data_IF_269464820269
#
_entry.id   IF_269464820269
#
_cell.length_a   1.000
_cell.length_b   1.000
_cell.length_c   1.000
_cell.angle_alpha   90.00
_cell.angle_beta   90.00
_cell.angle_gamma   90.00
#
_symmetry.space_group_name_H-M   'P 1'
#
loop_
_entity.id
_entity.type
_entity.pdbx_description
1 polymer ?
#
# COMPACT_ATOMS: atom_id res chain seq x y z
N UNK A 1 0.16 -19.05 3.32
CA UNK A 1 -0.40 -18.32 2.42
C UNK A 1 -1.02 -17.29 2.99
N UNK A 2 -0.57 -15.87 2.87
CA UNK A 2 -1.16 -14.70 3.27
C UNK A 2 -2.45 -14.34 2.66
N UNK A 3 -3.51 -14.33 3.23
CA UNK A 3 -5.04 -14.20 2.97
C UNK A 3 -6.23 -13.04 3.58
N UNK A 4 -6.04 -12.28 3.05
CA UNK A 4 -7.59 -11.21 3.41
C UNK A 4 -8.50 -10.91 2.64
N UNK A 5 -9.76 -10.38 2.90
CA UNK A 5 -10.51 -9.45 2.02
C UNK A 5 -10.47 -8.11 2.91
N UNK A 6 -9.72 -7.36 1.76
CA UNK A 6 -9.64 -6.02 1.84
C UNK A 6 -11.05 -5.05 1.40
N UNK A 7 -11.57 -4.22 1.60
CA UNK A 7 -12.61 -3.21 1.84
C UNK A 7 -12.33 -2.07 1.95
N UNK A 8 -12.59 -0.95 0.88
CA UNK A 8 -12.34 0.64 0.77
C UNK A 8 -13.47 1.15 0.82
N UNK A 9 -14.32 1.90 2.00
CA UNK A 9 -15.59 2.44 1.94
C UNK A 9 -15.40 3.61 1.63
N UNK A 10 -16.47 3.99 0.91
CA UNK A 10 -16.23 5.53 0.26
C UNK A 10 -18.10 5.99 1.01
N UNK A 11 -17.36 7.32 2.19
CA UNK A 11 -18.78 7.75 3.39
C UNK A 11 -19.25 8.84 1.98
N UNK A 12 -20.37 9.06 2.48
CA UNK A 12 -20.99 10.34 1.80
C UNK A 12 -20.56 11.69 2.07
N UNK A 13 -19.81 11.22 3.33
CA UNK A 13 -19.28 12.67 3.80
C UNK A 13 -17.84 13.03 3.32
N UNK A 14 -17.02 12.40 2.76
CA UNK A 14 -15.73 12.56 1.91
C UNK A 14 -14.73 11.33 2.35
N UNK A 15 -15.30 11.36 3.98
CA UNK A 15 -14.37 10.45 4.61
C UNK A 15 -14.20 8.94 3.77
N UNK A 16 -13.11 7.59 4.29
CA UNK A 16 -12.79 7.19 4.05
C UNK A 16 -12.68 5.97 5.17
N UNK A 17 -13.03 4.81 4.82
CA UNK A 17 -12.53 3.53 5.62
C UNK A 17 -11.96 2.34 5.24
N UNK A 18 -10.96 1.97 5.77
CA UNK A 18 -10.04 0.57 5.11
C UNK A 18 -10.57 -0.51 6.16
N UNK A 19 -10.80 -1.65 5.90
CA UNK A 19 -10.72 -2.64 6.91
C UNK A 19 -10.76 -3.72 6.07
N UNK A 20 -10.16 -4.93 6.77
CA UNK A 20 -9.17 -6.49 6.13
C UNK A 20 -9.76 -7.14 7.14
N UNK A 21 -10.59 -8.26 6.56
CA UNK A 21 -10.80 -9.73 7.33
C UNK A 21 -9.99 -10.59 6.79
N UNK A 22 -9.34 -11.16 8.25
CA UNK A 22 -8.35 -12.27 8.32
C UNK A 22 -8.98 -13.66 7.70
N UNK A 23 -8.61 -14.63 7.17
CA UNK A 23 -9.09 -15.74 6.84
C UNK A 23 -9.77 -16.61 8.24
N UNK A 24 -9.13 -16.25 9.48
CA UNK A 24 -9.84 -16.47 11.01
C UNK A 24 -10.78 -15.75 11.09
N UNK A 25 -11.24 -14.98 10.11
CA UNK A 25 -12.74 -14.17 10.59
C UNK A 25 -12.68 -12.60 11.47
N UNK A 26 -10.97 -12.32 11.80
CA UNK A 26 -11.05 -11.13 12.58
C UNK A 26 -10.58 -10.18 11.64
N UNK A 27 -10.97 -8.74 11.98
CA UNK A 27 -11.06 -7.72 11.25
C UNK A 27 -10.17 -6.67 11.88
N UNK A 28 -9.55 -5.59 11.27
CA UNK A 28 -9.09 -4.78 11.75
C UNK A 28 -9.25 -3.77 10.63
N UNK A 29 -9.80 -2.14 11.22
CA UNK A 29 -9.87 -1.46 10.69
C UNK A 29 -9.02 0.05 11.14
N UNK A 30 -9.35 1.13 10.04
CA UNK A 30 -9.10 2.68 10.39
C UNK A 30 -10.10 3.81 9.34
N UNK A 31 -10.66 4.67 9.73
CA UNK A 31 -11.05 5.98 9.59
C UNK A 31 -10.23 6.60 8.64
N UNK A 32 -10.66 7.24 8.08
CA UNK A 32 -9.69 8.54 7.37
C UNK A 32 -10.46 9.82 7.20
N UNK A 33 -9.83 11.02 7.43
CA UNK A 33 -11.27 12.32 7.67
C UNK A 33 -10.40 12.67 6.90
N UNK A 34 -10.80 14.11 6.18
CA UNK A 34 -10.90 15.26 5.73
C UNK A 34 -9.72 15.29 4.32
N UNK A 35 -8.48 15.92 4.49
CA UNK A 35 -7.21 15.29 2.88
C UNK A 35 -6.80 13.85 3.23
N UNK A 36 -6.47 13.23 4.73
CA UNK A 36 -6.66 11.79 4.76
C UNK A 36 -7.72 10.75 4.32
N UNK A 37 -8.61 11.26 4.21
CA UNK A 37 -9.53 10.93 3.88
C UNK A 37 -9.34 10.55 2.22
N UNK A 38 -8.55 11.37 1.46
CA UNK A 38 -8.78 11.42 -0.08
C UNK A 38 -7.34 10.89 -0.37
N UNK A 39 -6.28 11.31 0.38
CA UNK A 39 -5.29 10.48 0.45
C UNK A 39 -5.30 8.74 0.47
N UNK A 40 -5.29 8.72 1.69
CA UNK A 40 -5.53 7.06 1.98
C UNK A 40 -5.84 5.77 0.78
N UNK A 41 -7.29 6.21 0.30
CA UNK A 41 -7.70 5.44 -0.45
C UNK A 41 -6.33 5.31 -1.93
N UNK A 42 -6.10 6.07 -2.20
CA UNK A 42 -5.15 5.83 -3.67
C UNK A 42 -3.89 5.34 -3.08
N UNK A 43 -3.19 6.05 -1.37
CA UNK A 43 -2.41 4.73 -1.36
C UNK A 43 -2.52 3.65 -1.11
N UNK A 44 -3.18 3.39 -0.64
CA UNK A 44 -3.76 1.92 0.04
C UNK A 44 -3.97 1.07 -1.29
N UNK A 45 -4.40 1.34 -2.00
CA UNK A 45 -4.61 0.25 -3.72
C UNK A 45 -3.06 0.40 -4.19
N UNK A 46 -2.21 1.67 -4.36
CA UNK A 46 -0.86 1.49 -4.53
C UNK A 46 -0.29 0.36 -3.53
N UNK A 47 -0.18 0.22 -2.66
CA UNK A 47 -0.20 -1.00 -1.71
C UNK A 47 -0.39 -2.45 -1.97
N UNK A 48 -1.78 -2.36 -2.67
CA UNK A 48 -2.45 -3.31 -3.14
C UNK A 48 -1.55 -4.11 -4.43
N UNK A 49 -1.12 -2.75 -5.39
CA UNK A 49 -0.84 -3.25 -6.81
C UNK A 49 0.52 -3.60 -6.33
N UNK A 50 1.24 -2.73 -6.18
CA UNK A 50 2.80 -3.46 -5.26
C UNK A 50 3.19 -4.84 -4.57
N UNK A 51 2.36 -5.01 -3.77
CA UNK A 51 2.49 -6.13 -2.70
C UNK A 51 1.88 -7.02 -3.75
N UNK A 52 1.02 -7.23 -4.37
CA UNK A 52 0.37 -8.13 -4.99
C UNK A 52 0.58 -8.68 -6.34
N UNK A 53 1.57 -7.26 -7.03
CA UNK A 53 2.12 -7.52 -8.50
C UNK A 53 3.50 -8.75 -8.21
N UNK A 54 4.33 -7.79 -7.27
CA UNK A 54 5.73 -8.00 -6.48
C UNK A 54 5.85 -9.32 -6.04
N UNK A 55 4.19 -10.04 -5.18
CA UNK A 55 4.48 -11.09 -4.24
C UNK A 55 5.24 -10.79 -2.57
N UNK A 56 4.71 -9.41 -2.11
CA UNK A 56 5.46 -8.79 -0.98
C UNK A 56 4.46 -9.84 0.03
N UNK A 57 5.28 -10.51 0.66
CA UNK A 57 4.85 -11.63 1.64
C UNK A 57 4.14 -10.45 2.69
N UNK A 58 5.19 -10.06 3.08
CA UNK A 58 5.36 -8.71 4.52
C UNK A 58 5.36 -7.81 3.93
N UNK A 59 4.60 -7.43 3.38
CA UNK A 59 4.37 -5.68 3.02
C UNK A 59 3.19 -5.33 3.83
N UNK A 60 2.70 -4.26 4.01
CA UNK A 60 1.50 -3.67 4.42
C UNK A 60 -0.11 -4.50 4.42
N UNK A 61 -0.48 -5.49 3.91
CA UNK A 61 -1.11 -6.24 3.48
C UNK A 61 -0.34 -7.63 4.63
N UNK A 62 0.35 -7.87 4.12
CA UNK A 62 0.91 -9.16 4.20
C UNK A 62 1.15 -9.62 5.73
N UNK A 63 1.74 -8.17 6.49
CA UNK A 63 1.47 -8.24 8.21
C UNK A 63 0.59 -8.03 8.62
N UNK A 64 -0.64 -7.61 7.87
CA UNK A 64 -1.75 -7.79 8.26
C UNK A 64 -2.49 -8.70 8.45
N UNK A 65 -2.06 -9.65 7.40
CA UNK A 65 -2.86 -11.25 7.46
C UNK A 65 -2.24 -12.10 8.12
N UNK A 66 -0.40 -11.45 8.61
CA UNK A 66 0.01 -11.92 9.90
C UNK A 66 -0.57 -11.84 11.34
N UNK A 67 -1.29 -10.92 11.32
CA UNK A 67 -1.80 -10.49 13.09
C UNK A 67 -2.12 -8.97 13.15
N UNK A 68 -1.23 -8.26 11.88
CA UNK A 68 -0.80 -6.79 12.20
C UNK A 68 -1.94 -5.92 12.66
N UNK A 69 -2.65 -5.27 13.82
CA UNK A 69 -3.83 -4.27 13.28
C UNK A 69 -3.26 -3.11 13.24
N UNK A 70 -3.95 -2.34 12.44
CA UNK A 70 -4.23 -0.87 12.17
C UNK A 70 -3.25 0.05 13.15
N UNK A 71 -3.64 -0.22 14.55
CA UNK A 71 -3.08 0.61 15.15
C UNK A 71 -1.56 0.26 15.82
N UNK A 72 -0.75 -0.79 15.49
CA UNK A 72 0.42 -1.45 14.98
C UNK A 72 1.42 -0.48 14.43
N UNK A 73 0.63 -0.01 13.14
CA UNK A 73 1.16 0.73 12.10
C UNK A 73 2.27 2.04 12.26
N UNK A 74 1.91 2.33 13.66
CA UNK A 74 1.57 3.96 13.64
C UNK A 74 2.03 4.26 15.45
N UNK A 75 2.07 5.17 16.02
CA UNK A 75 2.52 5.74 17.58
C UNK A 75 1.18 5.22 17.78
N UNK A 76 1.61 4.74 19.51
CA UNK A 76 2.61 4.58 20.10
C UNK A 76 3.62 2.90 19.56
N UNK A 77 3.42 2.39 18.56
CA UNK A 77 4.25 1.37 17.96
C UNK A 77 4.09 0.32 18.85
N UNK A 78 2.60 -0.35 19.01
CA UNK A 78 2.86 -1.32 20.20
C UNK A 78 3.38 -2.73 19.84
N UNK A 79 3.58 -2.92 18.78
CA UNK A 79 4.79 -4.00 18.35
C UNK A 79 5.87 -3.80 17.86
N UNK A 80 6.74 -2.45 18.59
CA UNK A 80 7.61 -1.91 17.94
C UNK A 80 7.74 -1.38 16.41
N UNK A 81 8.91 -1.05 16.02
CA UNK A 81 9.19 -0.64 14.80
C UNK A 81 9.23 -2.02 13.45
N UNK A 82 8.47 -1.37 11.91
CA UNK A 82 8.00 -2.10 11.09
C UNK A 82 9.21 -3.10 10.92
N UNK A 83 9.09 -4.36 10.94
CA UNK A 83 9.74 -5.38 10.47
C UNK A 83 10.58 -4.80 8.65
N UNK A 84 11.77 -5.07 8.59
CA UNK A 84 13.09 -4.65 7.64
C UNK A 84 12.47 -5.01 6.65
N UNK A 85 12.24 -6.53 6.41
CA UNK A 85 11.42 -7.19 5.26
C UNK A 85 9.90 -6.35 4.50
N UNK A 86 9.54 -5.61 5.26
CA UNK A 86 8.33 -4.27 4.84
C UNK A 86 8.73 -3.67 4.39
N UNK A 87 10.13 -3.05 4.68
CA UNK A 87 10.77 -1.62 3.95
C UNK A 87 10.68 -1.54 2.44
N UNK A 88 10.83 -3.01 1.77
CA UNK A 88 10.79 -2.47 0.16
C UNK A 88 9.57 -1.97 -0.53
N UNK A 89 8.46 -2.71 0.47
CA UNK A 89 6.69 -2.47 -0.05
C UNK A 89 6.88 -0.81 0.07
N UNK A 90 7.35 -0.43 0.97
CA UNK A 90 7.29 1.03 1.79
C UNK A 90 7.87 2.13 1.13
N UNK A 91 9.10 1.59 0.91
CA UNK A 91 10.06 2.59 -0.18
C UNK A 91 9.03 2.76 -1.59
N UNK A 92 8.51 1.47 -2.17
CA UNK A 92 8.27 1.88 -3.62
C UNK A 92 6.91 2.60 -3.38
N UNK A 93 6.14 2.13 -2.33
CA UNK A 93 4.82 2.64 -2.90
C UNK A 93 4.84 4.12 -2.21
N UNK A 94 6.16 4.86 -1.44
CA UNK A 94 6.33 6.22 -1.39
C UNK A 94 6.84 6.65 -2.43
N UNK A 95 7.71 5.85 -3.92
CA UNK A 95 8.17 6.56 -4.85
C UNK A 95 6.94 6.84 -5.93
N UNK A 96 5.57 5.65 -5.71
CA UNK A 96 4.50 5.96 -6.66
C UNK A 96 4.02 7.28 -5.76
N UNK A 97 3.85 7.54 -4.81
CA UNK A 97 3.01 8.37 -4.27
C UNK A 97 3.48 9.84 -4.64
N UNK A 98 4.56 9.84 -4.94
CA UNK A 98 5.81 11.13 -5.04
C UNK A 98 5.65 11.06 -6.69
N UNK A 99 5.77 10.18 -7.40
CA UNK A 99 5.19 10.51 -8.49
C UNK A 99 3.80 11.35 -8.77
N UNK A 100 3.11 10.58 -8.67
CA UNK A 100 1.49 11.05 -8.12
C UNK A 100 1.72 12.62 -7.91
N UNK A 101 1.98 12.68 -6.62
CA UNK A 101 1.93 14.09 -6.14
C UNK A 101 3.01 14.97 -7.16
N UNK A 102 3.93 14.83 -7.39
CA UNK A 102 4.47 15.60 -8.39
C UNK A 102 4.19 15.59 -10.05
N UNK A 103 3.41 15.15 -10.55
CA UNK A 103 3.11 14.64 -11.58
C UNK A 103 4.27 14.55 -12.67
N UNK A 104 5.40 13.18 -12.35
CA UNK A 104 6.57 12.61 -12.71
C UNK A 104 6.16 11.07 -13.19
N UNK A 105 6.97 10.75 -13.90
CA UNK A 105 7.36 9.45 -13.83
C UNK A 105 9.00 9.04 -14.07
N UNK A 106 9.20 8.35 -12.95
CA UNK A 106 10.57 7.34 -12.87
C UNK A 106 10.96 6.45 -13.87
N UNK A 107 12.11 6.55 -13.90
CA UNK A 107 12.93 5.31 -14.60
C UNK A 107 12.96 4.47 -13.46
N UNK A 108 13.35 2.98 -13.95
CA UNK A 108 14.11 1.80 -13.11
C UNK A 108 15.44 2.49 -12.59
N UNK A 109 16.21 3.30 -13.63
CA UNK A 109 17.47 3.79 -13.00
C UNK A 109 17.04 4.82 -11.81
N UNK A 110 16.50 6.05 -12.01
CA UNK A 110 16.51 6.80 -11.32
C UNK A 110 15.26 6.16 -9.59
N UNK A 111 14.73 5.08 -10.19
CA UNK A 111 14.18 4.68 -8.77
C UNK A 111 15.26 4.17 -8.27
N UNK A 112 16.01 3.11 -8.60
CA UNK A 112 17.47 2.63 -7.98
C UNK A 112 18.87 3.85 -7.03
N UNK A 113 19.06 4.84 -8.09
CA UNK A 113 19.16 6.14 -7.24
C UNK A 113 18.80 6.79 -6.13
N UNK A 114 17.28 6.65 -5.98
CA UNK A 114 16.69 6.92 -5.03
C UNK A 114 16.39 6.12 -3.70
N UNK A 115 16.28 5.12 -3.91
CA UNK A 115 16.48 3.55 -3.28
C UNK A 115 18.48 3.53 -2.57
N UNK A 116 19.26 3.89 -3.49
CA UNK A 116 20.63 4.54 -2.93
C UNK A 116 20.74 5.15 -2.02
N UNK A 117 20.37 6.34 -2.54
CA UNK A 117 20.02 7.64 -1.57
C UNK A 117 19.62 7.36 -0.17
N UNK A 118 18.43 6.44 -0.25
CA UNK A 118 17.70 6.67 1.26
C UNK A 118 18.73 5.57 2.00
N UNK A 119 19.51 4.76 1.75
CA UNK A 119 19.93 3.19 2.29
C UNK A 119 21.32 4.42 2.64
N UNK A 120 21.91 5.25 1.90
CA UNK A 120 23.19 6.27 2.28
C UNK A 120 22.65 6.70 3.84
N UNK A 121 21.28 7.49 3.36
CA UNK A 121 21.00 8.78 4.67
C UNK A 121 20.34 7.82 6.14
N UNK A 122 19.96 6.58 6.10
CA UNK A 122 19.32 5.81 6.79
C UNK A 122 20.15 4.30 7.30
N UNK A 123 21.35 4.40 6.58
CA UNK A 123 22.33 3.67 6.94
C UNK A 123 21.61 2.01 6.43
N UNK A 124 21.05 1.86 6.00
CA UNK A 124 20.31 0.59 5.58
C UNK A 124 20.89 0.59 4.30
N UNK A 125 20.34 -0.97 4.04
CA UNK A 125 20.65 -1.93 2.74
C UNK A 125 19.70 -2.43 2.33
N UNK A 126 18.40 -1.46 1.30
CA UNK A 126 17.32 -2.19 1.16
C UNK A 126 17.61 -2.53 -0.40
N UNK A 127 17.52 -3.50 -1.02
CA UNK A 127 17.96 -4.33 -2.35
C UNK A 127 16.53 -3.82 -3.06
N UNK A 128 16.32 -3.33 -3.74
CA UNK A 128 15.01 -3.09 -4.74
C UNK A 128 15.62 -3.14 -5.69
N UNK A 129 15.36 -3.71 -6.79
CA UNK A 129 15.80 -4.46 -7.78
C UNK A 129 14.41 -4.42 -9.26
N UNK A 130 13.96 -3.39 -9.55
CA UNK A 130 13.07 -3.24 -10.51
C UNK A 130 13.21 -2.72 -11.79
N UNK A 131 12.67 -3.84 -12.98
CA UNK A 131 12.58 -3.33 -14.29
C UNK A 131 11.48 -1.83 -14.98
N UNK A 132 11.78 -1.38 -15.74
CA UNK A 132 10.90 -0.07 -16.63
C UNK A 132 9.43 -0.81 -17.07
N UNK A 133 9.87 -2.50 -17.19
CA UNK A 133 8.70 -3.58 -17.31
C UNK A 133 7.44 -3.44 -16.03
N UNK A 134 8.22 -4.22 -15.61
CA UNK A 134 8.01 -4.23 -13.89
C UNK A 134 6.64 -2.66 -13.36
N UNK A 135 7.87 -1.46 -13.50
CA UNK A 135 7.45 -0.50 -13.16
C UNK A 135 5.96 -0.04 -14.04
N UNK A 136 5.87 -0.63 -14.87
CA UNK A 136 5.07 -0.11 -16.05
C UNK A 136 3.47 -0.58 -15.62
N UNK A 137 3.95 -1.98 -15.33
CA UNK A 137 2.77 -3.32 -14.63
C UNK A 137 2.29 -2.45 -13.43
N UNK A 138 3.47 -1.73 -12.54
CA UNK A 138 2.41 -1.40 -11.50
C UNK A 138 1.37 -0.67 -11.78
N UNK A 139 1.79 0.81 -12.58
CA UNK A 139 0.99 1.92 -12.86
C UNK A 139 0.09 1.30 -13.66
N UNK A 140 0.18 0.65 -14.55
CA UNK A 140 -1.26 0.35 -15.23
C UNK A 140 -2.38 -0.34 -14.14
N UNK A 141 -1.41 -1.57 -13.30
CA UNK A 141 -2.69 -1.93 -12.27
C UNK A 141 -3.24 -1.15 -11.00
N UNK A 142 -2.39 0.22 -11.15
CA UNK A 142 -2.94 1.11 -9.90
C UNK A 142 -3.58 1.99 -10.67
N UNK A 143 -3.74 2.47 -12.06
CA UNK A 143 -4.24 3.19 -12.91
C UNK A 143 -6.19 2.52 -12.70
N UNK A 144 -5.92 1.14 -13.07
CA UNK A 144 -7.23 0.28 -13.38
C UNK A 144 -8.05 0.36 -11.48
N UNK A 145 -7.31 0.18 -10.43
CA UNK A 145 -7.64 0.61 -9.59
C UNK A 145 -8.11 1.56 -9.20
N UNK A 146 -7.47 2.55 -9.18
CA UNK A 146 -7.84 4.24 -9.28
C UNK A 146 -9.43 4.62 -10.24
N UNK A 147 -9.51 3.39 -10.94
CA UNK A 147 -11.01 3.71 -11.54
C UNK A 147 -11.76 3.24 -10.97
N UNK A 148 -11.40 1.79 -10.35
CA UNK A 148 -12.29 1.51 -10.23
C UNK A 148 -12.93 2.41 -8.82
N UNK A 149 -12.24 2.45 -7.60
CA UNK A 149 -12.22 3.94 -6.91
C UNK A 149 -13.09 4.66 -7.19
N UNK A 150 -12.72 5.34 -8.33
CA UNK A 150 -13.45 6.64 -8.87
C UNK A 150 -15.03 6.47 -9.03
N UNK A 151 -15.21 5.02 -9.51
CA UNK A 151 -16.97 4.61 -9.95
C UNK A 151 -17.50 3.95 -8.85
N UNK A 152 -16.84 4.35 -7.25
CA UNK A 152 -17.97 3.95 -5.95
C UNK A 152 -18.36 4.54 -5.86
N UNK A 153 -19.48 4.48 -5.54
CA UNK A 153 -20.33 5.60 -5.43
C UNK A 153 -20.54 5.83 -3.57
N UNK A 154 -20.61 7.36 -3.29
CA UNK A 154 -20.60 7.11 -1.75
C UNK A 154 -21.67 6.25 -0.98
N UNK A 155 -20.97 6.06 0.22
CA UNK A 155 -21.93 4.53 0.77
C UNK A 155 -21.66 3.40 0.41
N UNK A 156 -21.07 3.24 -0.66
CA UNK A 156 -20.53 2.08 -1.05
C UNK A 156 -19.10 1.64 -0.57
N UNK A 157 -18.58 0.58 -0.79
CA UNK A 157 -17.21 0.00 -0.88
C UNK A 157 -16.67 -0.59 -2.15
N UNK A 158 -15.44 -0.64 -2.35
CA UNK A 158 -14.85 -1.47 -3.35
C UNK A 158 -13.93 -2.34 -2.27
N UNK A 159 -14.40 -3.82 -2.42
CA UNK A 159 -13.87 -4.90 -2.70
C UNK A 159 -12.87 -5.77 -3.34
N UNK A 160 -11.70 -6.26 -2.40
CA UNK A 160 -10.25 -6.80 -3.28
C UNK A 160 -10.05 -7.89 -2.03
N UNK A 161 -9.81 -8.97 -3.27
CA UNK A 161 -8.79 -10.39 -2.65
C UNK A 161 -7.58 -9.91 -2.82
N UNK A 162 -6.99 -9.90 -1.40
CA UNK A 162 -5.54 -10.17 -1.46
C UNK A 162 -5.06 -11.62 -0.80
N UNK A 163 -4.29 -12.74 -1.52
CA UNK A 163 -3.87 -13.56 -1.22
C UNK A 163 -2.43 -14.00 -2.30
N UNK A 164 -1.61 -14.05 -1.20
CA UNK A 164 -0.06 -14.51 -1.54
C UNK A 164 0.86 -15.68 -0.85
N UNK A 165 0.90 -16.76 -1.61
CA UNK A 165 1.43 -17.87 -1.02
C UNK A 165 2.84 -17.87 -0.80
#
# INVERSE_FOLDING_TARGET
>A
MASLTIRIKKNTNGTSALSCTRADGSVTWQSNHGETGRFFPRHDLTHYAVETLLEHRRGFYGLVAEGWDMTDFGTPWPRGPLPVDADPSELIVGFFDGERAGNVRWTAAELKEKVDLYNQTHRTNFGVDLTDEQLAQIRERRAELFAMWDNVAPGEALELPFNIE
#
